data_IF_080353291262
#
_entry.id   IF_080353291262
#
_cell.length_a   1.000
_cell.length_b   1.000
_cell.length_c   1.000
_cell.angle_alpha   90.00
_cell.angle_beta   90.00
_cell.angle_gamma   90.00
#
_symmetry.space_group_name_H-M   'P 1'
#
loop_
_entity.id
_entity.type
_entity.pdbx_description
1 polymer ?
#
# COMPACT_ATOMS: atom_id res chain seq x y z
N UNK A 1 8.53 10.69 -24.10
CA UNK A 1 9.16 9.29 -24.06
C UNK A 1 7.21 7.83 -23.78
N UNK A 2 7.40 6.59 -24.58
CA UNK A 2 5.70 6.75 -24.57
C UNK A 2 5.48 6.46 -23.09
N UNK A 3 3.89 5.94 -23.03
CA UNK A 3 3.20 6.21 -21.75
C UNK A 3 3.61 4.91 -21.43
N UNK A 4 4.03 4.43 -19.91
CA UNK A 4 4.51 3.20 -19.77
C UNK A 4 3.17 2.37 -19.38
N UNK A 5 1.93 2.55 -19.20
CA UNK A 5 0.40 1.93 -19.36
C UNK A 5 1.26 1.17 -17.98
N UNK A 6 0.60 -0.08 -17.86
CA UNK A 6 0.31 -0.54 -16.30
C UNK A 6 1.77 -0.97 -15.67
N UNK A 7 3.07 -0.79 -16.79
CA UNK A 7 4.11 -1.33 -16.14
C UNK A 7 5.02 0.35 -14.92
N UNK A 8 5.54 -0.58 -14.37
CA UNK A 8 6.05 0.43 -12.86
C UNK A 8 7.25 0.95 -13.54
N UNK A 9 7.41 2.25 -13.19
CA UNK A 9 8.70 2.99 -13.85
C UNK A 9 9.07 3.92 -12.84
N UNK A 10 10.26 4.57 -12.62
CA UNK A 10 10.60 5.47 -12.31
C UNK A 10 11.11 6.67 -12.79
N UNK A 11 11.42 7.67 -12.49
CA UNK A 11 11.88 8.95 -13.07
C UNK A 11 11.37 10.08 -13.87
N UNK A 12 10.43 9.41 -13.61
CA UNK A 12 9.39 10.37 -14.59
C UNK A 12 8.08 10.92 -14.12
N UNK A 13 7.63 12.57 -14.41
CA UNK A 13 6.53 13.19 -13.25
C UNK A 13 5.56 12.38 -13.54
N UNK A 14 4.75 13.08 -12.40
CA UNK A 14 3.48 11.90 -12.26
C UNK A 14 2.27 13.08 -12.28
N UNK A 15 1.17 13.55 -12.65
CA UNK A 15 0.00 14.40 -12.57
C UNK A 15 -1.31 13.49 -12.27
N UNK A 16 -2.06 14.36 -11.32
CA UNK A 16 -3.21 13.38 -10.99
C UNK A 16 -4.30 14.10 -10.68
N UNK A 17 -5.38 14.02 -10.98
CA UNK A 17 -6.89 15.09 -11.01
C UNK A 17 -6.16 15.63 -9.49
N UNK A 18 -7.07 17.28 -8.86
CA UNK A 18 -6.80 17.85 -7.81
C UNK A 18 -7.72 16.91 -6.58
N UNK A 19 -8.75 15.99 -7.00
CA UNK A 19 -9.62 15.69 -5.85
C UNK A 19 -9.20 14.24 -5.91
N UNK A 20 -7.75 13.51 -6.36
CA UNK A 20 -7.50 12.61 -5.48
C UNK A 20 -6.17 13.08 -4.73
N UNK A 21 -5.99 11.85 -4.05
CA UNK A 21 -4.60 12.09 -3.10
C UNK A 21 -3.44 11.74 -3.84
N UNK A 22 -2.24 11.91 -4.04
CA UNK A 22 -1.17 11.22 -4.77
C UNK A 22 -1.15 9.63 -4.77
N UNK A 23 -0.39 9.17 -5.98
CA UNK A 23 -0.81 7.63 -5.84
C UNK A 23 -2.29 6.84 -5.91
N UNK A 24 -2.89 7.66 -6.13
CA UNK A 24 -4.84 6.90 -5.84
C UNK A 24 -5.22 6.90 -7.42
N UNK A 25 -4.33 7.68 -8.56
CA UNK A 25 -4.62 7.83 -9.97
C UNK A 25 -3.57 8.64 -10.16
N UNK A 26 -2.84 7.80 -10.71
CA UNK A 26 -1.54 8.91 -11.41
C UNK A 26 -1.51 8.68 -13.26
N UNK A 27 -1.30 9.70 -13.56
CA UNK A 27 -0.97 10.15 -15.08
C UNK A 27 0.50 10.21 -15.64
N UNK A 28 1.41 9.39 -16.16
CA UNK A 28 2.61 9.74 -16.96
C UNK A 28 2.61 11.37 -17.71
N UNK A 29 3.34 11.83 -17.64
CA UNK A 29 4.16 13.09 -18.13
C UNK A 29 3.34 13.40 -19.47
N UNK A 30 4.04 11.77 -20.30
CA UNK A 30 3.50 12.14 -22.02
C UNK A 30 1.65 12.29 -21.97
N UNK A 31 1.13 11.51 -21.33
CA UNK A 31 -0.46 11.50 -21.22
C UNK A 31 -0.84 12.94 -20.83
N UNK A 32 -0.12 13.52 -19.79
CA UNK A 32 -0.60 14.43 -19.50
C UNK A 32 -0.39 15.61 -20.37
N UNK A 33 0.53 15.74 -21.21
CA UNK A 33 1.36 16.62 -22.14
C UNK A 33 0.54 16.34 -23.57
N UNK A 34 0.23 15.21 -23.65
CA UNK A 34 -0.76 15.06 -24.69
C UNK A 34 -2.12 15.35 -25.04
N UNK A 35 -3.05 15.60 -23.70
CA UNK A 35 -4.09 15.07 -23.80
C UNK A 35 -4.90 16.41 -22.51
N UNK A 36 -4.02 16.46 -21.75
CA UNK A 36 -3.97 17.22 -20.96
C UNK A 36 -3.76 19.23 -20.92
N UNK A 37 -2.62 19.05 -21.20
CA UNK A 37 -1.35 20.33 -20.74
C UNK A 37 -1.96 21.72 -20.93
N UNK A 38 -3.23 21.24 -22.71
CA UNK A 38 -3.19 22.73 -23.40
C UNK A 38 -4.97 22.71 -23.06
N UNK A 39 -5.46 21.92 -22.79
CA UNK A 39 -6.86 22.17 -22.26
C UNK A 39 -7.40 22.79 -21.21
N UNK A 40 -8.55 23.90 -21.40
CA UNK A 40 -9.68 24.64 -20.49
C UNK A 40 -8.91 24.35 -18.92
N UNK A 41 -9.34 22.65 -19.25
CA UNK A 41 -9.55 22.15 -17.59
C UNK A 41 -8.24 21.23 -17.06
N UNK A 42 -7.22 22.02 -17.78
CA UNK A 42 -5.77 21.66 -17.16
C UNK A 42 -5.70 21.90 -15.37
N UNK A 43 -6.56 22.91 -15.34
CA UNK A 43 -6.53 23.35 -13.42
C UNK A 43 -6.59 22.43 -12.71
N UNK A 44 -7.68 21.62 -13.03
CA UNK A 44 -7.88 20.42 -12.47
C UNK A 44 -7.32 19.43 -11.86
N UNK A 45 -5.88 19.37 -12.49
CA UNK A 45 -4.92 18.81 -12.52
C UNK A 45 -3.73 19.27 -11.91
N UNK A 46 -2.72 18.16 -10.63
CA UNK A 46 -1.99 18.81 -9.71
C UNK A 46 -0.90 17.78 -10.19
N UNK A 47 0.83 18.49 -10.46
CA UNK A 47 1.81 17.93 -10.37
C UNK A 47 2.23 17.08 -8.79
N UNK A 48 2.24 15.93 -9.42
CA UNK A 48 2.29 15.11 -8.00
C UNK A 48 4.39 14.80 -7.84
N UNK A 49 4.77 15.54 -8.79
CA UNK A 49 6.52 15.20 -8.73
C UNK A 49 6.83 13.70 -8.95
N UNK A 50 7.92 13.46 -8.98
CA UNK A 50 8.39 11.73 -9.15
C UNK A 50 8.48 10.73 -8.55
N UNK A 51 7.56 9.68 -8.60
CA UNK A 51 7.51 8.51 -8.03
C UNK A 51 7.81 7.19 -8.57
N UNK A 52 7.71 6.14 -8.16
CA UNK A 52 7.49 4.58 -8.55
C UNK A 52 6.05 4.68 -8.74
N UNK A 53 5.48 4.52 -10.53
CA UNK A 53 4.25 4.45 -10.55
C UNK A 53 3.86 3.91 -11.99
N UNK A 54 2.25 3.77 -12.15
CA UNK A 54 2.13 3.38 -13.03
C UNK A 54 1.32 4.06 -13.75
N UNK A 55 0.82 3.89 -15.27
CA UNK A 55 -0.30 4.97 -15.74
C UNK A 55 -1.62 4.42 -15.80
N UNK A 56 -2.43 5.45 -14.81
CA UNK A 56 -3.89 4.96 -15.03
C UNK A 56 -4.66 5.49 -16.02
N UNK A 57 -4.01 6.61 -17.50
CA UNK A 57 -4.82 7.22 -18.30
C UNK A 57 -5.01 6.26 -19.29
N UNK A 58 -5.66 5.40 -18.82
CA UNK A 58 -6.74 4.66 -20.23
C UNK A 58 -7.76 4.72 -20.99
N UNK A 59 -7.89 4.65 -22.38
CA UNK A 59 -8.79 4.94 -23.47
C UNK A 59 -9.80 5.35 -22.85
N UNK A 60 -10.50 4.79 -21.82
CA UNK A 60 -11.58 5.44 -21.18
C UNK A 60 -11.73 6.18 -20.56
N UNK A 61 -10.78 6.84 -19.60
CA UNK A 61 -10.33 8.07 -18.39
C UNK A 61 -9.97 8.84 -19.69
N UNK A 62 -9.19 8.47 -21.09
CA UNK A 62 -9.33 9.77 -22.01
C UNK A 62 -10.60 9.90 -22.51
N UNK A 63 -11.37 9.17 -23.43
CA UNK A 63 -12.92 9.49 -23.60
C UNK A 63 -13.45 10.45 -22.78
N UNK A 64 -13.59 10.40 -21.19
CA UNK A 64 -14.11 10.65 -20.51
C UNK A 64 -13.85 12.20 -20.36
N UNK A 65 -12.74 12.45 -20.39
CA UNK A 65 -11.50 13.83 -20.27
C UNK A 65 -11.86 14.75 -21.55
N UNK A 66 -11.72 14.38 -22.81
CA UNK A 66 -12.24 14.87 -23.83
C UNK A 66 -13.51 15.11 -23.98
N UNK A 67 -14.89 14.27 -23.39
CA UNK A 67 -16.11 14.68 -22.90
C UNK A 67 -15.76 16.34 -22.22
N UNK A 68 -15.57 16.17 -20.71
CA UNK A 68 -15.56 17.26 -20.19
C UNK A 68 -14.77 18.29 -20.82
N UNK A 69 -13.86 17.84 -21.09
CA UNK A 69 -13.31 19.61 -21.95
C UNK A 69 -14.55 19.75 -23.26
N UNK A 70 -14.58 19.22 -24.01
CA UNK A 70 -15.76 19.58 -25.07
C UNK A 70 -16.54 20.29 -24.43
N UNK A 71 -17.37 19.98 -23.49
CA UNK A 71 -18.55 20.33 -22.65
C UNK A 71 -18.18 21.45 -21.80
N UNK A 72 -17.01 21.77 -21.59
CA UNK A 72 -16.38 22.40 -20.59
C UNK A 72 -17.44 22.27 -18.82
N UNK A 73 -16.82 20.98 -18.76
CA UNK A 73 -17.73 20.54 -17.06
C UNK A 73 -17.07 19.26 -16.85
N UNK A 74 -16.48 19.42 -15.65
CA UNK A 74 -15.24 18.65 -15.26
C UNK A 74 -16.27 17.27 -14.45
N UNK A 75 -17.54 17.76 -14.31
CA UNK A 75 -18.37 16.81 -12.96
C UNK A 75 -18.45 15.41 -13.43
N UNK A 76 -18.95 15.09 -14.69
CA UNK A 76 -18.53 13.98 -14.76
C UNK A 76 -17.39 12.96 -14.83
N UNK A 77 -16.37 13.95 -15.71
CA UNK A 77 -15.29 13.01 -14.91
C UNK A 77 -15.03 13.24 -13.56
N UNK A 78 -14.75 13.97 -12.55
CA UNK A 78 -15.13 13.73 -10.98
C UNK A 78 -15.81 13.10 -10.80
N UNK A 79 -16.42 12.56 -11.12
CA UNK A 79 -17.87 11.52 -10.52
C UNK A 79 -17.31 10.25 -10.60
N UNK A 80 -16.70 10.08 -12.35
CA UNK A 80 -15.80 8.76 -12.41
C UNK A 80 -14.62 8.39 -11.76
N UNK A 81 -14.10 9.57 -11.22
CA UNK A 81 -12.85 9.05 -10.82
C UNK A 81 -13.03 9.19 -9.23
N UNK A 82 -14.07 9.54 -9.00
CA UNK A 82 -14.54 9.29 -6.99
C UNK A 82 -15.13 7.82 -7.30
N UNK A 83 -15.66 7.20 -8.32
CA UNK A 83 -16.18 6.20 -8.10
C UNK A 83 -14.55 5.25 -7.92
N UNK A 84 -14.18 5.32 -8.83
CA UNK A 84 -12.59 4.55 -8.98
C UNK A 84 -11.77 4.36 -7.78
N UNK A 85 -11.66 5.77 -7.39
CA UNK A 85 -10.89 5.67 -6.08
C UNK A 85 -11.46 5.48 -4.79
N UNK A 86 -13.20 4.91 -4.81
CA UNK A 86 -13.38 4.46 -3.66
C UNK A 86 -13.27 2.81 -3.15
N UNK A 87 -13.44 2.63 -4.31
CA UNK A 87 -12.84 1.12 -4.62
C UNK A 87 -11.38 0.86 -4.13
N UNK A 88 -9.90 1.50 -4.60
CA UNK A 88 -9.05 1.61 -4.15
C UNK A 88 -8.74 1.78 -2.21
N UNK A 89 -9.47 2.95 -1.95
CA UNK A 89 -9.76 3.43 -0.51
C UNK A 89 -10.02 2.52 0.28
N UNK A 90 -11.03 1.32 -0.12
CA UNK A 90 -11.99 0.61 0.16
C UNK A 90 -11.38 -0.70 0.05
N UNK A 91 -10.21 -0.81 -0.55
CA UNK A 91 -9.57 -2.42 -0.51
C UNK A 91 -8.33 -1.80 0.60
N UNK A 92 -7.67 -0.67 0.13
CA UNK A 92 -6.39 -0.33 1.11
C UNK A 92 -6.95 -0.60 2.47
N UNK A 93 -7.76 0.13 3.14
CA UNK A 93 -8.50 0.15 4.20
C UNK A 93 -8.59 -1.58 5.44
N UNK A 94 -9.22 -2.06 3.75
CA UNK A 94 -9.90 -3.64 4.16
C UNK A 94 -7.98 -4.20 4.59
N UNK A 95 -6.93 -4.06 3.50
CA UNK A 95 -5.96 -4.83 3.70
C UNK A 95 -4.81 -4.36 5.42
N UNK A 96 -5.33 -3.08 5.47
CA UNK A 96 -4.44 -2.36 6.30
C UNK A 96 -4.93 -2.90 7.71
N UNK A 97 -6.03 -3.28 8.04
CA UNK A 97 -6.98 -3.99 8.99
C UNK A 97 -7.12 -5.88 9.06
N UNK A 98 -6.33 -6.43 7.76
CA UNK A 98 -6.40 -7.44 8.06
C UNK A 98 -4.93 -7.77 8.22
N UNK A 99 -3.89 -6.75 7.67
CA UNK A 99 -2.65 -7.21 8.03
C UNK A 99 -2.31 -7.14 9.65
N UNK A 100 -2.83 -5.63 10.11
CA UNK A 100 -3.09 -5.53 11.95
C UNK A 100 -3.65 -6.41 12.08
N UNK A 101 -4.86 -7.21 11.86
CA UNK A 101 -5.19 -8.15 13.02
C UNK A 101 -4.27 -9.72 12.77
N UNK A 102 -3.56 -9.57 11.44
CA UNK A 102 -2.58 -11.06 11.43
C UNK A 102 -1.41 -10.42 12.37
N UNK A 103 -0.47 -9.48 12.29
CA UNK A 103 0.28 -9.01 12.82
C UNK A 103 0.00 -9.13 14.43
N UNK A 104 -1.25 -8.94 15.22
CA UNK A 104 -1.70 -9.47 16.88
C UNK A 104 -1.43 -10.66 16.29
N UNK A 105 -2.28 -11.66 15.67
CA UNK A 105 -2.22 -12.75 15.78
C UNK A 105 -1.12 -13.78 16.11
N UNK A 106 0.11 -13.57 15.16
CA UNK A 106 1.66 -13.80 15.07
C UNK A 106 1.96 -13.31 16.52
N UNK A 107 1.91 -11.91 17.06
CA UNK A 107 2.51 -11.56 18.15
C UNK A 107 1.79 -12.18 19.96
N UNK A 108 0.55 -13.14 19.59
CA UNK A 108 0.16 -13.78 20.63
C UNK A 108 0.68 -14.94 20.75
N UNK A 109 0.57 -16.07 19.40
CA UNK A 109 1.26 -17.12 18.81
C UNK A 109 2.52 -17.06 19.71
N UNK A 110 3.19 -16.38 19.65
CA UNK A 110 4.71 -16.09 19.61
C UNK A 110 4.89 -15.95 21.21
N UNK A 111 4.03 -14.98 21.58
CA UNK A 111 4.03 -14.98 23.65
C UNK A 111 3.87 -16.51 24.07
N UNK A 112 2.53 -16.98 23.76
CA UNK A 112 2.40 -18.66 24.38
C UNK A 112 3.01 -19.58 24.07
N UNK A 113 3.85 -19.71 22.77
CA UNK A 113 5.07 -20.62 22.75
C UNK A 113 6.45 -20.34 23.30
N UNK A 114 6.47 -18.59 24.46
CA UNK A 114 7.89 -18.47 24.90
C UNK A 114 7.09 -18.98 26.18
N UNK A 115 6.10 -18.86 26.24
CA UNK A 115 5.63 -18.96 27.89
C UNK A 115 5.42 -20.61 28.12
N UNK A 116 4.98 -21.35 27.19
CA UNK A 116 5.67 -22.89 27.30
C UNK A 116 6.59 -23.31 27.62
N UNK A 117 7.43 -22.45 27.20
CA UNK A 117 9.00 -23.30 27.07
C UNK A 117 9.88 -22.44 28.15
N UNK A 118 9.14 -21.51 28.54
CA UNK A 118 9.80 -21.04 30.13
C UNK A 118 9.26 -22.27 31.18
N UNK A 119 7.82 -22.45 31.66
CA UNK A 119 7.50 -22.95 32.45
C UNK A 119 8.38 -25.12 32.32
N UNK A 120 8.42 -25.32 31.01
CA UNK A 120 9.01 -26.69 30.82
C UNK A 120 10.52 -26.66 31.46
N UNK A 121 10.97 -25.23 31.31
CA UNK A 121 12.72 -25.58 31.34
C UNK A 121 12.59 -25.14 33.04
N UNK A 122 11.78 -24.50 34.04
CA UNK A 122 11.16 -24.63 35.35
C UNK A 122 11.16 -25.95 35.35
N UNK A 123 10.05 -26.88 35.22
CA UNK A 123 10.01 -28.34 35.61
C UNK A 123 11.02 -28.77 35.59
N UNK A 124 12.06 -28.83 34.66
CA UNK A 124 13.33 -29.63 34.78
C UNK A 124 14.28 -29.12 34.92
N UNK A 125 14.18 -28.17 36.03
CA UNK A 125 14.93 -27.38 36.73
C UNK A 125 15.05 -28.02 38.34
N UNK A 126 13.51 -28.85 38.52
CA UNK A 126 13.26 -28.59 39.62
C UNK A 126 13.31 -30.64 40.19
N UNK A 127 13.82 -31.31 38.56
CA UNK A 127 13.72 -32.40 38.80
C UNK A 127 15.46 -32.95 38.75
N UNK A 128 16.76 -32.20 38.91
CA UNK A 128 17.51 -32.53 39.03
C UNK A 128 17.66 -33.75 40.34
N UNK A 129 18.68 -34.59 40.16
CA UNK A 129 18.86 -35.46 41.31
C UNK A 129 20.08 -34.65 41.96
N UNK A 130 19.88 -34.43 43.26
CA UNK A 130 20.91 -34.13 44.08
C UNK A 130 22.14 -34.43 44.30
N UNK A 131 23.04 -33.68 43.89
CA UNK A 131 24.80 -34.26 43.75
C UNK A 131 25.00 -35.32 45.01
N UNK A 132 25.10 -36.41 44.79
CA UNK A 132 25.75 -37.54 45.42
C UNK A 132 27.46 -36.72 46.50
N UNK A 133 26.83 -36.81 47.51
CA UNK A 133 28.19 -36.59 48.25
C UNK A 133 29.17 -37.60 48.21
N UNK A 134 30.59 -37.23 47.77
CA UNK A 134 31.88 -38.62 47.63
C UNK A 134 31.98 -38.98 48.91
N UNK A 135 31.84 -39.93 49.06
CA UNK A 135 31.63 -40.47 50.89
C UNK A 135 33.73 -40.74 50.96
N UNK A 136 34.10 -40.24 51.53
CA UNK A 136 35.78 -40.40 51.93
C UNK A 136 35.72 -41.30 53.04
N UNK A 137 36.83 -42.63 51.90
CA UNK A 137 37.07 -43.45 52.28
C UNK A 137 38.17 -43.46 53.06
N UNK A 138 38.15 -42.90 54.32
CA UNK A 138 38.93 -43.47 55.82
C UNK A 138 40.59 -44.50 55.47
N UNK A 139 41.31 -44.43 55.67
CA UNK A 139 42.70 -45.63 55.82
C UNK A 139 42.34 -46.75 57.07
#
# INVERSE_FOLDING_TARGET
>A
MPCPGKTFVNGITWYSPIITKPEELSFCEECYNQFIRNTPLNIHMRNDGTFIGVCDFSAKIRELWLAAVRENNIDRFNEYVQSKIEDVRTMRTKYAQLYSNYSLEIQRRGVLVSSQFKSSMEDTALKAPCPVRPVLANS
#
